data_IF_138409098643
#
_entry.id   IF_138409098643
#
_cell.length_a   1.000
_cell.length_b   1.000
_cell.length_c   1.000
_cell.angle_alpha   90.00
_cell.angle_beta   90.00
_cell.angle_gamma   90.00
#
_symmetry.space_group_name_H-M   'P 1'
#
loop_
_entity.id
_entity.type
_entity.pdbx_description
1 polymer ?
#
# COMPACT_ATOMS: atom_id res chain seq x y z
N UNK A 1 -1.60 17.29 11.77
CA UNK A 1 -3.15 18.01 11.90
C UNK A 1 -3.48 16.42 12.40
N UNK A 2 -4.18 16.80 13.82
CA UNK A 2 -5.22 15.22 14.16
C UNK A 2 -6.32 15.08 13.44
N UNK A 3 -7.18 14.09 12.64
CA UNK A 3 -8.51 14.16 12.53
C UNK A 3 -8.99 12.28 13.53
N UNK A 4 -10.18 12.55 14.07
CA UNK A 4 -10.45 11.26 14.32
C UNK A 4 -11.83 10.66 14.42
N UNK A 5 -12.23 9.46 14.24
CA UNK A 5 -13.71 9.58 13.87
C UNK A 5 -14.38 9.72 12.89
N UNK A 6 -13.81 10.34 12.22
CA UNK A 6 -14.57 11.14 10.71
C UNK A 6 -14.72 9.78 10.13
N UNK A 7 -15.68 9.87 9.61
CA UNK A 7 -15.76 9.60 8.10
C UNK A 7 -16.24 9.75 6.89
N UNK A 8 -15.06 9.53 5.69
CA UNK A 8 -15.04 10.15 4.28
C UNK A 8 -15.52 9.25 3.26
N UNK A 9 -17.12 9.56 2.79
CA UNK A 9 -17.42 8.75 1.43
C UNK A 9 -17.65 9.70 0.56
N UNK A 10 -17.90 8.92 -0.58
CA UNK A 10 -18.02 9.27 -1.86
C UNK A 10 -19.22 10.69 -1.82
N UNK A 11 -20.10 10.92 -1.05
CA UNK A 11 -21.17 12.02 -1.04
C UNK A 11 -20.43 13.32 -0.20
N UNK A 12 -19.92 12.83 1.00
CA UNK A 12 -18.97 13.70 1.99
C UNK A 12 -17.35 14.23 1.00
N UNK A 13 -16.96 13.25 0.53
CA UNK A 13 -16.02 13.58 -0.29
C UNK A 13 -15.00 13.65 0.84
N UNK A 14 -13.58 13.77 0.52
CA UNK A 14 -12.40 14.21 1.26
C UNK A 14 -11.99 15.04 1.83
N UNK A 15 -11.68 15.45 3.31
CA UNK A 15 -11.66 16.68 4.27
C UNK A 15 -11.23 17.83 3.67
N UNK A 16 -12.24 18.72 3.59
CA UNK A 16 -12.35 19.75 2.69
C UNK A 16 -11.26 20.93 3.66
N UNK A 17 -11.00 21.84 2.70
CA UNK A 17 -9.76 22.85 3.47
C UNK A 17 -8.73 22.48 4.39
N UNK A 18 -8.51 21.31 4.36
CA UNK A 18 -7.27 20.73 5.40
C UNK A 18 -6.40 19.91 4.63
N UNK A 19 -5.05 20.15 4.13
CA UNK A 19 -4.12 20.01 4.05
C UNK A 19 -4.02 18.04 4.44
N UNK A 20 -3.57 17.02 3.79
CA UNK A 20 -3.54 15.55 4.04
C UNK A 20 -2.42 15.73 4.06
N UNK A 21 -1.30 16.09 4.01
CA UNK A 21 0.27 15.82 3.91
C UNK A 21 0.58 15.56 4.85
N UNK A 22 0.49 16.49 6.53
CA UNK A 22 0.75 16.31 7.66
C UNK A 22 -0.56 15.80 8.68
N UNK A 23 -1.44 15.42 8.01
CA UNK A 23 -2.47 15.15 8.53
C UNK A 23 -2.15 13.53 9.05
N UNK A 24 -2.67 13.69 10.51
CA UNK A 24 -2.74 11.91 11.36
C UNK A 24 -3.84 11.44 11.51
N UNK A 25 -4.86 10.79 10.52
CA UNK A 25 -6.07 9.91 10.92
C UNK A 25 -6.00 8.99 11.65
N UNK A 26 -7.05 8.83 12.60
CA UNK A 26 -7.00 7.86 13.66
C UNK A 26 -8.35 7.39 13.94
N UNK A 27 -8.34 6.19 13.38
CA UNK A 27 -10.50 5.75 13.81
C UNK A 27 -10.84 6.27 12.96
N UNK A 28 -10.20 6.57 11.57
CA UNK A 28 -11.14 7.40 10.67
C UNK A 28 -11.91 6.02 9.47
N UNK A 29 -12.93 6.08 8.87
CA UNK A 29 -13.23 5.34 8.00
C UNK A 29 -13.43 6.20 6.43
N UNK A 30 -12.61 5.30 5.51
CA UNK A 30 -13.24 5.71 4.01
C UNK A 30 -14.02 5.35 3.42
N UNK A 31 -14.38 5.42 2.38
CA UNK A 31 -15.30 4.49 1.51
C UNK A 31 -15.97 5.37 0.36
N UNK A 32 -15.35 4.52 -0.65
CA UNK A 32 -15.72 4.75 -2.10
C UNK A 32 -15.45 6.11 -2.88
N UNK A 33 -14.68 6.40 -2.14
CA UNK A 33 -13.81 7.50 -2.58
C UNK A 33 -12.79 7.70 -4.09
N UNK A 34 -13.59 8.55 -4.90
CA UNK A 34 -12.35 8.42 -5.78
C UNK A 34 -11.18 9.37 -6.04
N UNK A 35 -9.98 9.21 -5.55
CA UNK A 35 -9.09 10.16 -5.28
C UNK A 35 -7.97 10.30 -6.35
N UNK A 36 -7.65 11.53 -7.11
CA UNK A 36 -6.37 11.64 -7.98
C UNK A 36 -5.57 12.47 -7.20
N UNK A 37 -4.29 11.98 -6.93
CA UNK A 37 -2.94 12.95 -6.56
C UNK A 37 -3.49 12.48 -4.93
N UNK A 38 -2.84 13.99 -4.22
CA UNK A 38 -2.80 14.19 -2.97
C UNK A 38 -1.86 13.23 -2.27
N UNK A 39 -0.92 13.77 -1.06
CA UNK A 39 -0.45 13.18 -0.18
C UNK A 39 -1.15 12.80 1.06
N UNK A 40 -0.84 11.61 1.60
CA UNK A 40 -0.72 11.34 3.01
C UNK A 40 0.99 11.27 3.29
N UNK A 41 0.97 12.23 4.23
CA UNK A 41 2.35 12.39 4.76
C UNK A 41 2.89 12.09 6.07
N UNK A 42 1.66 12.32 6.75
CA UNK A 42 1.36 11.81 8.41
C UNK A 42 1.28 10.75 8.56
N UNK A 43 0.38 10.03 8.98
CA UNK A 43 -0.12 8.87 9.37
C UNK A 43 -1.46 8.11 9.24
N UNK A 44 -1.65 6.84 8.87
CA UNK A 44 -3.45 6.62 8.94
C UNK A 44 -2.91 5.04 10.27
N UNK A 45 -3.86 5.61 11.77
CA UNK A 45 -3.77 4.58 12.15
C UNK A 45 -5.03 4.69 12.60
N UNK A 46 -5.33 2.76 12.97
CA UNK A 46 -5.94 1.96 13.13
C UNK A 46 -7.53 2.65 12.15
N UNK A 47 -7.63 3.19 11.07
CA UNK A 47 -8.30 3.60 9.84
C UNK A 47 -8.97 2.16 9.21
N UNK A 48 -10.26 1.86 8.90
CA UNK A 48 -10.40 1.45 7.18
C UNK A 48 -10.60 2.13 5.83
N UNK A 49 -10.29 2.02 5.21
CA UNK A 49 -10.27 2.24 3.59
C UNK A 49 -11.07 1.35 2.92
N UNK A 50 -12.38 1.49 2.37
CA UNK A 50 -12.77 0.43 1.77
C UNK A 50 -13.23 0.88 0.28
N UNK A 51 -13.34 0.47 -0.82
CA UNK A 51 -13.33 0.32 -2.19
C UNK A 51 -13.07 2.09 -2.50
N UNK A 52 -11.77 1.98 -2.35
CA UNK A 52 -11.00 3.65 -2.76
C UNK A 52 -10.84 3.26 -4.23
N UNK A 53 -10.76 4.24 -5.07
CA UNK A 53 -10.13 4.56 -6.39
C UNK A 53 -8.76 5.20 -6.15
N UNK A 54 -7.77 5.43 -6.06
CA UNK A 54 -6.67 5.89 -6.01
C UNK A 54 -5.56 5.93 -6.67
N UNK A 55 -5.89 7.21 -7.45
CA UNK A 55 -4.59 7.29 -8.60
C UNK A 55 -3.86 8.32 -8.60
N UNK A 56 -2.16 8.19 -8.83
CA UNK A 56 -1.10 8.99 -8.20
C UNK A 56 -1.18 9.29 -6.68
N UNK A 57 -1.36 8.14 -6.12
CA UNK A 57 -1.62 8.76 -4.28
C UNK A 57 0.00 8.64 -3.86
N UNK A 58 0.16 9.70 -2.82
CA UNK A 58 1.39 9.68 -2.42
C UNK A 58 1.35 9.52 -1.16
N UNK A 59 2.17 8.11 -0.35
CA UNK A 59 1.91 7.93 1.13
C UNK A 59 3.91 7.98 1.03
N UNK A 60 4.55 8.91 0.82
CA UNK A 60 5.86 8.83 1.27
C UNK A 60 6.20 9.03 2.45
N UNK A 61 7.22 7.92 3.01
CA UNK A 61 7.39 8.31 4.62
C UNK A 61 6.40 8.27 5.44
N UNK A 62 5.18 7.92 4.97
CA UNK A 62 3.91 7.90 6.05
C UNK A 62 3.83 6.46 7.05
N UNK A 63 3.07 6.96 8.08
CA UNK A 63 3.20 5.58 9.22
C UNK A 63 1.98 4.89 9.03
N UNK A 64 1.22 3.66 8.33
CA UNK A 64 0.18 2.90 8.34
C UNK A 64 0.45 1.73 9.06
N UNK A 65 -0.04 2.01 11.01
CA UNK A 65 -0.30 1.31 11.51
C UNK A 65 -1.66 0.63 11.80
N UNK A 66 -1.96 -0.93 12.00
CA UNK A 66 -3.03 -1.31 12.55
C UNK A 66 -4.33 -0.88 11.25
N UNK A 67 -4.09 -0.75 10.02
CA UNK A 67 -4.86 0.21 9.09
C UNK A 67 -5.34 -0.88 7.99
N UNK A 68 -6.66 -1.13 7.61
CA UNK A 68 -7.37 -2.38 6.64
C UNK A 68 -7.45 -1.29 5.84
N UNK A 69 -6.94 -2.11 4.65
CA UNK A 69 -7.38 -1.58 3.07
C UNK A 69 -8.45 -2.70 2.48
N UNK A 70 -9.50 -2.42 2.20
CA UNK A 70 -10.69 -3.53 1.59
C UNK A 70 -11.02 -3.13 -0.41
N UNK A 71 -10.57 -4.13 -1.20
CA UNK A 71 -11.38 -3.94 -2.29
C UNK A 71 -10.84 -2.18 -2.86
N UNK A 72 -9.88 -1.70 -2.13
CA UNK A 72 -9.53 -0.53 -3.09
C UNK A 72 -8.42 -0.65 -4.10
N UNK A 73 -8.34 -0.43 -4.98
CA UNK A 73 -7.61 0.18 -6.21
C UNK A 73 -6.43 1.20 -6.40
N UNK A 74 -5.19 1.02 -6.64
CA UNK A 74 -4.08 1.72 -6.76
C UNK A 74 -3.46 1.92 -7.61
N UNK A 75 -2.93 3.16 -8.24
CA UNK A 75 -2.87 3.44 -9.70
C UNK A 75 -1.74 4.14 -9.66
N UNK A 76 -0.23 3.54 -9.93
CA UNK A 76 0.62 4.36 -9.45
C UNK A 76 1.17 4.65 -8.60
N UNK A 77 0.77 4.35 -7.57
CA UNK A 77 0.55 4.82 -5.80
C UNK A 77 1.76 4.73 -5.59
N UNK A 78 2.61 5.74 -4.54
CA UNK A 78 3.63 5.46 -4.08
C UNK A 78 3.68 5.25 -2.43
N UNK A 79 4.18 3.98 -2.15
CA UNK A 79 4.62 3.86 -0.80
C UNK A 79 5.74 3.94 0.27
N UNK A 80 6.39 4.67 -0.94
CA UNK A 80 7.79 4.37 -0.56
C UNK A 80 8.31 5.07 0.80
N UNK A 81 9.42 4.24 1.45
CA UNK A 81 9.90 5.12 2.60
C UNK A 81 8.77 4.71 3.44
N UNK A 82 7.74 4.10 3.42
CA UNK A 82 6.75 3.71 4.36
C UNK A 82 6.80 3.06 5.70
N UNK A 83 6.96 2.83 6.75
CA UNK A 83 6.37 1.96 8.02
C UNK A 83 4.68 1.31 7.66
N UNK A 84 4.73 0.47 7.54
CA UNK A 84 3.62 -0.56 7.12
C UNK A 84 3.46 -1.49 8.52
N UNK A 85 2.94 -1.50 9.49
CA UNK A 85 2.73 -2.26 10.82
C UNK A 85 1.73 -2.64 11.13
N UNK A 86 1.15 -4.12 11.09
CA UNK A 86 0.05 -4.46 11.90
C UNK A 86 -1.31 -4.57 10.80
N UNK A 87 -0.99 -3.98 8.92
CA UNK A 87 -2.07 -3.61 8.53
C UNK A 87 -2.91 -4.98 7.45
N UNK A 88 -3.83 -4.41 7.05
CA UNK A 88 -4.31 -5.60 6.13
C UNK A 88 -4.80 -5.07 5.15
N UNK A 89 -4.34 -5.33 4.12
CA UNK A 89 -4.59 -5.33 2.56
C UNK A 89 -5.84 -6.84 2.21
N UNK A 90 -6.96 -6.87 1.98
CA UNK A 90 -8.08 -7.74 1.36
C UNK A 90 -8.48 -6.78 0.18
N UNK A 91 -8.62 -7.80 -0.56
CA UNK A 91 -9.28 -7.93 -2.37
C UNK A 91 -9.01 -6.40 -3.19
N UNK A 92 -7.39 -5.96 -2.60
CA UNK A 92 -6.85 -4.67 -3.03
C UNK A 92 -6.11 -5.36 -4.91
N UNK A 93 -6.21 -4.08 -5.37
CA UNK A 93 -5.28 -4.13 -6.68
C UNK A 93 -4.47 -2.99 -6.81
N UNK A 94 -3.30 -3.46 -7.14
CA UNK A 94 -1.89 -2.52 -7.07
C UNK A 94 -1.35 -2.38 -9.06
N UNK A 95 -2.07 -1.32 -9.35
CA UNK A 95 -2.14 -1.57 -10.91
C UNK A 95 -1.51 -0.33 -11.66
N UNK A 96 -0.50 -0.69 -12.81
CA UNK A 96 -0.32 0.28 -13.43
C UNK A 96 -1.19 1.64 -13.54
N UNK A 97 -0.76 3.05 -13.75
CA UNK A 97 -1.07 4.16 -14.22
C UNK A 97 -1.10 4.41 -15.75
N UNK A 98 -1.82 5.53 -16.48
CA UNK A 98 -2.08 5.93 -18.13
C UNK A 98 -0.43 6.06 -18.60
N UNK A 99 0.94 6.14 -17.40
CA UNK A 99 1.89 6.14 -18.33
C UNK A 99 2.67 5.20 -17.80
N UNK A 100 1.88 4.04 -17.66
CA UNK A 100 2.65 2.57 -17.53
C UNK A 100 3.51 2.27 -16.72
N UNK A 101 3.37 3.39 -15.24
CA UNK A 101 3.86 3.61 -14.04
C UNK A 101 3.48 2.58 -12.94
N UNK A 102 4.11 1.88 -12.54
CA UNK A 102 4.00 0.94 -11.18
C UNK A 102 3.65 1.49 -9.73
N UNK A 103 3.05 0.83 -8.94
CA UNK A 103 3.13 1.27 -7.54
C UNK A 103 4.29 1.03 -7.28
N UNK A 104 4.49 1.43 -5.97
CA UNK A 104 6.06 1.42 -5.18
C UNK A 104 5.88 1.66 -3.64
N UNK A 105 6.59 0.20 -3.13
CA UNK A 105 7.11 0.14 -2.11
C UNK A 105 8.35 -0.11 -2.01
N UNK A 106 9.15 1.10 -2.18
CA UNK A 106 10.35 1.05 -1.82
C UNK A 106 11.22 1.41 -0.95
N UNK A 107 11.93 1.07 -0.10
CA UNK A 107 12.79 1.02 1.12
C UNK A 107 11.71 1.15 2.17
N UNK A 108 10.78 0.14 2.21
CA UNK A 108 9.59 0.25 3.23
C UNK A 108 9.91 -1.02 4.21
N UNK A 109 9.81 -0.75 5.68
CA UNK A 109 9.41 -1.51 6.73
C UNK A 109 8.05 -2.19 6.62
N UNK A 110 7.76 -3.38 6.26
CA UNK A 110 6.61 -4.31 6.44
C UNK A 110 6.77 -5.14 7.57
N UNK A 111 6.05 -4.85 8.69
CA UNK A 111 5.59 -5.90 9.64
C UNK A 111 4.45 -5.84 9.87
N UNK A 112 4.52 -7.63 10.46
CA UNK A 112 3.23 -8.02 10.96
C UNK A 112 1.72 -8.15 9.63
N UNK A 113 2.09 -7.43 8.50
CA UNK A 113 1.33 -7.23 7.14
C UNK A 113 0.61 -8.19 6.67
N UNK A 114 -0.79 -8.41 6.75
CA UNK A 114 -0.98 -9.79 5.96
C UNK A 114 -1.62 -9.16 4.39
N UNK A 115 -1.54 -9.74 3.28
CA UNK A 115 -2.02 -9.48 2.03
C UNK A 115 -3.14 -10.75 1.80
N UNK A 116 -4.14 -10.18 1.54
CA UNK A 116 -4.90 -11.21 0.86
C UNK A 116 -6.24 -11.20 -0.27
N UNK A 117 -6.04 -12.36 -1.06
CA UNK A 117 -6.47 -11.50 -2.74
C UNK A 117 -5.89 -10.71 -3.23
N UNK A 118 -4.64 -10.00 -2.83
CA UNK A 118 -4.47 -8.99 -3.65
C UNK A 118 -3.57 -8.88 -5.16
N UNK A 119 -3.84 -8.16 -6.13
CA UNK A 119 -3.43 -8.24 -7.36
C UNK A 119 -2.02 -7.39 -7.16
N UNK A 120 -1.05 -7.58 -7.71
CA UNK A 120 -0.06 -6.64 -7.96
C UNK A 120 0.44 -6.78 -9.49
N UNK A 121 0.06 -5.81 -10.44
CA UNK A 121 0.56 -5.51 -11.43
C UNK A 121 2.06 -5.58 -11.75
N UNK A 122 2.81 -6.42 -11.79
CA UNK A 122 4.24 -6.31 -12.06
C UNK A 122 4.68 -6.49 -13.72
N UNK A 123 3.90 -6.20 -14.56
CA UNK A 123 4.36 -6.49 -16.28
C UNK A 123 4.89 -5.11 -16.50
N UNK A 124 6.22 -4.66 -16.12
CA UNK A 124 6.38 -3.65 -16.91
C UNK A 124 8.32 -3.85 -17.01
N UNK A 125 8.72 -4.51 -18.04
CA UNK A 125 10.09 -5.09 -18.09
C UNK A 125 10.68 -4.26 -18.03
N UNK A 126 10.78 -3.00 -18.31
CA UNK A 126 11.37 -1.54 -18.20
C UNK A 126 11.47 -0.36 -17.00
N UNK A 127 10.29 -1.20 -15.97
CA UNK A 127 9.98 -0.54 -14.76
C UNK A 127 10.99 -0.99 -13.49
N UNK A 128 10.92 -0.27 -12.42
CA UNK A 128 11.64 -0.84 -11.10
C UNK A 128 10.80 -2.00 -10.90
N UNK A 129 11.17 -2.91 -10.14
CA UNK A 129 9.91 -3.79 -9.39
C UNK A 129 9.26 -2.89 -8.30
N UNK A 130 8.16 -4.03 -7.84
CA UNK A 130 6.59 -2.95 -6.48
C UNK A 130 7.76 -2.33 -5.33
N UNK A 131 8.50 -3.90 -5.01
CA UNK A 131 9.18 -3.57 -3.97
C UNK A 131 10.39 -4.34 -4.26
N UNK A 132 11.27 -2.87 -4.20
CA UNK A 132 12.76 -2.61 -4.21
C UNK A 132 13.72 -2.16 -2.38
N UNK A 133 14.10 -2.55 -2.33
CA UNK A 133 15.09 -1.95 -1.03
C UNK A 133 14.37 -2.36 0.72
N UNK A 134 12.64 -3.33 0.12
CA UNK A 134 11.87 -3.11 1.31
C UNK A 134 12.41 -4.69 2.06
N UNK A 135 12.06 -4.08 3.56
CA UNK A 135 12.52 -5.42 4.46
C UNK A 135 10.88 -6.05 5.16
N UNK A 136 10.97 -7.71 5.23
CA UNK A 136 9.25 -7.67 5.65
C UNK A 136 9.93 -8.87 7.10
N UNK A 137 8.90 -8.34 8.08
CA UNK A 137 9.06 -9.33 9.47
C UNK A 137 7.96 -9.85 9.68
N UNK A 138 7.28 -11.08 9.93
CA UNK A 138 5.96 -11.79 10.29
C UNK A 138 4.89 -11.59 8.76
N UNK A 139 4.99 -11.07 8.12
CA UNK A 139 4.57 -10.69 6.90
C UNK A 139 3.53 -12.14 6.08
N UNK A 140 2.35 -11.94 5.82
CA UNK A 140 1.88 -13.12 5.50
C UNK A 140 0.96 -12.92 3.62
N UNK A 141 1.09 -13.86 3.05
CA UNK A 141 0.10 -13.44 2.01
C UNK A 141 -1.05 -14.97 1.77
N UNK A 142 -2.16 -14.81 1.44
CA UNK A 142 -2.57 -15.48 0.88
C UNK A 142 -3.76 -15.29 -0.66
N UNK A 143 -3.98 -16.11 -1.95
CA UNK A 143 -4.47 -16.12 -2.71
C UNK A 143 -4.22 -14.68 -3.61
N UNK A 144 -2.97 -14.06 -3.39
CA UNK A 144 -2.20 -12.96 -4.16
C UNK A 144 -1.62 -13.15 -5.54
N UNK A 145 -1.55 -12.40 -6.31
CA UNK A 145 -0.84 -12.40 -7.98
C UNK A 145 -0.05 -11.65 -7.64
N UNK A 146 1.06 -11.47 -8.51
CA UNK A 146 2.29 -10.84 -8.68
C UNK A 146 3.43 -10.42 -7.42
N UNK A 147 3.14 -11.26 -6.62
CA UNK A 147 4.04 -11.68 -5.37
C UNK A 147 4.86 -12.45 -5.32
N UNK A 148 4.99 -12.93 -6.25
CA UNK A 148 5.94 -14.46 -6.67
C UNK A 148 7.06 -14.12 -6.38
N UNK A 149 7.58 -14.93 -5.28
CA UNK A 149 9.52 -14.93 -4.99
C UNK A 149 9.19 -13.94 -4.18
N UNK A 150 8.76 -12.78 -3.46
CA UNK A 150 8.65 -11.77 -2.55
C UNK A 150 8.88 -12.33 -1.32
N UNK A 151 7.79 -13.49 -0.65
CA UNK A 151 8.42 -14.56 0.97
C UNK A 151 9.00 -15.55 0.52
N UNK A 152 9.44 -15.54 -0.94
CA UNK A 152 10.30 -17.27 -0.39
C UNK A 152 11.50 -16.51 0.08
N UNK A 153 12.02 -17.84 0.91
CA UNK A 153 13.31 -17.28 1.43
C UNK A 153 14.53 -17.28 0.32
N UNK A 154 15.72 -16.78 0.84
CA UNK A 154 16.60 -16.51 -0.77
C UNK A 154 16.55 -17.97 -1.08
N UNK A 155 17.03 -18.30 -1.83
CA UNK A 155 17.47 -20.00 -2.59
C UNK A 155 19.01 -19.60 -2.39
N UNK A 156 19.13 -20.42 -1.60
CA UNK A 156 20.82 -21.27 -1.31
C UNK A 156 21.20 -21.20 -2.30
N UNK A 157 22.27 -20.82 -2.93
CA UNK A 157 22.96 -20.77 -3.81
C UNK A 157 23.34 -22.46 -4.17
N UNK A 158 23.26 -23.08 -5.22
CA UNK A 158 23.63 -24.19 -5.66
C UNK A 158 24.91 -24.79 -5.17
N UNK A 159 24.63 -25.36 -3.97
CA UNK A 159 26.03 -25.83 -3.82
C UNK A 159 27.31 -26.56 -4.56
N UNK A 160 27.79 -26.51 -5.06
CA UNK A 160 29.16 -27.19 -6.08
C UNK A 160 28.73 -28.62 -6.11
N UNK A 161 28.49 -29.01 -7.78
CA UNK A 161 28.00 -30.22 -8.19
C UNK A 161 28.77 -31.10 -7.77
N UNK A 162 29.04 -31.84 -7.00
CA UNK A 162 30.45 -32.40 -7.47
C UNK A 162 30.10 -33.86 -7.53
N UNK A 163 31.27 -33.59 -8.81
CA UNK A 163 31.69 -34.52 -9.82
C UNK A 163 32.02 -36.37 -9.47
#
# INVERSE_FOLDING_TARGET
>A
MLIEHETFTRETGPPRGRSWDEAVFRWCNFARLEIEGQTIGGALLGCELRGIDWYWGLFNTTLLAHTTFKSCVFRGTSFTQCEVIACRFEDCRFVLDNLQGPCTFNSCMIVETVFDRCEFVVDNPRRAPVFVESRWYGCTQGGCSGLDGVFEPPRRPAGPSRC
#
